data_IF_511461768030
#
_entry.id   IF_511461768030
#
_cell.length_a   1.000
_cell.length_b   1.000
_cell.length_c   1.000
_cell.angle_alpha   90.00
_cell.angle_beta   90.00
_cell.angle_gamma   90.00
#
_symmetry.space_group_name_H-M   'P 1'
#
loop_
_entity.id
_entity.type
_entity.pdbx_description
1 polymer ?
#
# COMPACT_ATOMS: atom_id res chain seq x y z
N UNK A 1 10.36 -17.24 12.19
CA UNK A 1 11.13 -16.35 12.09
C UNK A 1 11.32 -16.27 10.40
N UNK A 2 11.04 -17.65 9.56
CA UNK A 2 10.69 -17.33 8.32
C UNK A 2 9.54 -16.30 7.73
N UNK A 3 8.35 -16.96 8.93
CA UNK A 3 7.45 -15.97 9.15
C UNK A 3 7.45 -14.68 8.76
N UNK A 4 8.15 -13.91 9.55
CA UNK A 4 8.46 -12.86 10.17
C UNK A 4 9.48 -12.21 8.80
N UNK A 5 9.75 -12.44 8.96
CA UNK A 5 10.55 -12.03 7.65
C UNK A 5 9.90 -11.97 6.31
N UNK A 6 8.99 -12.69 5.61
CA UNK A 6 8.16 -12.75 4.90
C UNK A 6 7.00 -11.72 4.79
N UNK A 7 6.76 -11.27 6.40
CA UNK A 7 6.06 -9.89 6.41
C UNK A 7 6.49 -9.24 6.68
N UNK A 8 8.05 -8.81 7.19
CA UNK A 8 8.42 -7.68 6.72
C UNK A 8 8.00 -7.02 5.47
N UNK A 9 9.08 -7.89 4.36
CA UNK A 9 9.14 -8.03 2.56
C UNK A 9 7.60 -7.46 2.42
N UNK A 10 6.88 -8.07 2.80
CA UNK A 10 5.30 -8.06 2.32
C UNK A 10 5.17 -6.65 2.61
N UNK A 11 4.93 -6.59 3.96
CA UNK A 11 4.64 -4.75 4.20
C UNK A 11 5.16 -3.58 3.67
N UNK A 12 6.64 -4.06 3.71
CA UNK A 12 7.59 -3.04 2.83
C UNK A 12 7.42 -2.88 1.32
N UNK A 13 6.86 -3.86 0.63
CA UNK A 13 6.44 -3.57 -0.82
C UNK A 13 5.10 -3.35 -0.62
N UNK A 14 4.13 -3.07 0.38
CA UNK A 14 3.15 -2.44 0.06
C UNK A 14 3.19 -1.31 -0.06
N UNK A 15 4.01 -0.35 1.06
CA UNK A 15 4.30 0.44 1.97
C UNK A 15 4.88 1.13 0.12
N UNK A 16 5.94 0.54 -0.22
CA UNK A 16 6.33 1.32 -1.44
C UNK A 16 5.41 1.64 -2.83
N UNK A 17 4.34 0.45 -3.20
CA UNK A 17 3.76 0.65 -3.85
C UNK A 17 2.66 2.11 -3.36
N UNK A 18 2.20 2.06 -2.27
CA UNK A 18 1.51 2.99 -1.81
C UNK A 18 1.97 4.54 -1.84
N UNK A 19 3.28 4.32 -1.46
CA UNK A 19 4.21 5.95 -1.88
C UNK A 19 4.40 5.92 -3.06
N UNK A 20 4.72 5.18 -3.83
CA UNK A 20 4.45 5.19 -5.73
C UNK A 20 3.64 5.77 -6.26
N UNK A 21 2.24 5.11 -5.75
CA UNK A 21 1.08 5.66 -6.51
C UNK A 21 0.45 7.51 -5.64
N UNK A 22 0.94 7.43 -4.81
CA UNK A 22 0.55 8.62 -3.70
C UNK A 22 1.59 9.70 -4.57
N UNK A 23 2.45 9.82 -4.52
CA UNK A 23 3.98 10.39 -5.54
C UNK A 23 3.32 10.97 -6.74
N UNK A 24 2.95 9.78 -7.68
CA UNK A 24 2.45 9.84 -9.21
C UNK A 24 1.27 10.59 -9.12
N UNK A 25 0.17 10.82 -8.19
CA UNK A 25 -0.80 11.75 -8.07
C UNK A 25 -0.52 12.74 -7.75
N UNK A 26 0.72 13.08 -7.19
CA UNK A 26 0.74 14.52 -6.45
C UNK A 26 -0.42 14.54 -5.29
N UNK A 27 -0.51 13.54 -4.62
CA UNK A 27 -0.92 13.45 -3.62
C UNK A 27 -0.18 13.97 -2.22
N UNK A 28 -0.68 14.94 -1.22
CA UNK A 28 0.11 14.86 -0.51
C UNK A 28 -0.39 13.41 0.52
N UNK A 29 0.50 13.58 2.12
CA UNK A 29 -0.02 12.50 2.91
C UNK A 29 -1.46 12.83 3.46
N UNK A 30 -1.18 14.32 3.87
CA UNK A 30 -2.53 14.95 4.42
C UNK A 30 -3.85 14.74 3.67
N UNK A 31 -3.61 15.06 2.12
CA UNK A 31 -4.55 14.77 1.65
C UNK A 31 -5.19 13.00 1.50
N UNK A 32 -4.65 12.54 1.30
CA UNK A 32 -4.56 10.71 1.45
C UNK A 32 -5.12 10.63 3.11
N UNK A 33 -4.43 11.14 4.01
CA UNK A 33 -5.27 11.00 5.26
C UNK A 33 -6.43 11.70 5.30
N UNK A 34 -7.36 12.76 4.45
CA UNK A 34 -8.46 13.25 4.76
C UNK A 34 -9.31 12.09 3.67
N UNK A 35 -8.81 11.83 2.76
CA UNK A 35 -9.85 10.78 2.01
C UNK A 35 -10.17 9.28 2.73
N UNK A 36 -9.03 9.57 3.45
CA UNK A 36 -9.31 7.66 3.95
C UNK A 36 -10.03 7.65 5.39
N UNK A 37 -9.65 8.51 6.43
CA UNK A 37 -9.68 8.86 7.06
C UNK A 37 -8.78 8.00 8.13
N UNK A 38 -7.61 7.65 7.80
CA UNK A 38 -6.74 7.34 8.57
C UNK A 38 -5.69 8.53 8.69
N UNK A 39 -4.78 8.78 9.86
CA UNK A 39 -3.65 10.06 10.43
C UNK A 39 -3.19 9.93 9.48
N UNK A 40 -2.29 11.00 9.30
CA UNK A 40 -1.17 11.03 8.33
C UNK A 40 0.15 10.37 8.95
N UNK A 41 0.67 10.30 9.73
CA UNK A 41 1.61 9.94 10.49
C UNK A 41 1.41 8.22 10.56
N UNK A 42 0.03 7.61 10.26
CA UNK A 42 0.03 5.94 10.22
C UNK A 42 0.04 5.66 8.63
N UNK A 43 -0.66 6.70 7.65
CA UNK A 43 -0.15 6.68 6.24
C UNK A 43 0.92 6.44 6.10
N UNK A 44 1.87 6.99 6.56
CA UNK A 44 3.35 7.56 6.35
C UNK A 44 4.27 6.18 6.97
N UNK A 45 3.77 5.37 8.06
CA UNK A 45 4.02 4.27 8.54
C UNK A 45 4.32 3.64 7.79
N UNK A 46 2.73 3.88 7.23
CA UNK A 46 2.19 1.84 6.03
C UNK A 46 3.22 2.19 4.65
N UNK A 47 3.89 3.50 4.48
CA UNK A 47 4.81 3.77 3.13
C UNK A 47 5.45 2.67 3.54
N UNK A 48 6.16 3.49 4.93
CA UNK A 48 7.95 2.95 4.90
C UNK A 48 7.72 1.65 5.35
N UNK A 49 6.94 0.97 5.36
CA UNK A 49 6.67 -0.87 5.54
C UNK A 49 6.74 -1.19 7.27
N UNK A 50 6.84 0.14 8.10
CA UNK A 50 7.25 0.00 9.70
C UNK A 50 6.15 -0.43 10.45
N UNK A 51 4.63 -0.24 9.85
CA UNK A 51 3.43 -0.66 10.41
C UNK A 51 2.53 -1.18 9.61
N UNK A 52 2.14 -2.78 10.01
CA UNK A 52 0.84 -3.69 9.06
C UNK A 52 0.08 -2.99 8.78
N UNK A 53 -0.76 -2.98 7.54
CA UNK A 53 -1.49 -2.46 7.13
C UNK A 53 -2.73 -3.80 7.41
N UNK A 54 -3.82 -3.39 8.36
CA UNK A 54 -5.63 -4.00 8.01
C UNK A 54 -6.46 -4.15 6.65
N UNK A 55 -6.33 -5.44 6.69
CA UNK A 55 -7.56 -4.98 5.63
C UNK A 55 -8.48 -3.60 5.08
N UNK A 56 -8.79 -3.34 6.10
CA UNK A 56 -10.16 -1.80 6.17
C UNK A 56 -8.80 -1.21 5.97
N UNK A 57 -7.99 -0.73 6.25
CA UNK A 57 -7.25 0.16 6.20
C UNK A 57 -6.39 0.39 4.47
N UNK A 58 -6.24 -0.83 3.95
CA UNK A 58 -5.53 -1.01 2.92
C UNK A 58 -6.80 -1.14 1.56
N UNK A 59 -8.22 -1.66 1.92
CA UNK A 59 -9.18 -1.06 1.20
C UNK A 59 -9.15 0.32 1.21
N UNK A 60 -9.42 0.90 2.20
CA UNK A 60 -9.86 2.61 1.98
C UNK A 60 -8.37 3.21 1.21
N UNK A 61 -7.19 3.16 1.47
CA UNK A 61 -6.26 3.74 0.42
C UNK A 61 -5.92 3.30 -0.84
N UNK A 62 -6.62 1.74 -1.19
CA UNK A 62 -6.67 1.30 -2.42
C UNK A 62 -7.45 1.87 -3.26
N UNK A 63 -8.99 2.39 -2.34
CA UNK A 63 -9.53 3.04 -3.14
C UNK A 63 -9.08 4.83 -3.21
N UNK A 64 -8.74 5.10 -2.50
CA UNK A 64 -8.38 6.34 -2.73
C UNK A 64 -7.51 6.65 -3.61
N UNK A 65 -5.86 5.92 -3.91
CA UNK A 65 -5.04 5.86 -4.84
C UNK A 65 -5.64 5.56 -6.10
N UNK A 66 -6.78 4.39 -5.84
CA UNK A 66 -7.25 3.99 -7.19
C UNK A 66 -6.69 2.49 -7.96
N UNK A 67 -5.83 2.08 -6.94
CA UNK A 67 -5.40 0.77 -7.28
C UNK A 67 -5.67 -0.40 -6.66
N UNK A 68 -5.46 -1.26 -7.69
CA UNK A 68 -6.58 -3.25 -6.84
C UNK A 68 -6.23 -3.34 -5.43
N UNK A 69 -7.32 -4.14 -5.27
CA UNK A 69 -6.93 -4.64 -3.65
C UNK A 69 -6.27 -5.60 -3.70
N UNK A 70 -6.50 -6.26 -5.09
CA UNK A 70 -6.11 -7.80 -5.02
C UNK A 70 -4.13 -7.51 -5.23
N UNK A 71 -4.07 -6.87 -4.96
CA UNK A 71 -2.29 -6.39 -5.51
C UNK A 71 -1.66 -6.70 -4.28
N UNK A 72 -2.49 -6.77 -2.88
CA UNK A 72 -1.70 -7.46 -2.08
C UNK A 72 -1.67 -8.75 -1.92
N UNK A 73 -2.49 -9.73 -2.50
CA UNK A 73 -2.63 -10.95 -2.87
C UNK A 73 -0.89 -11.62 -3.37
N UNK A 74 -1.14 -10.85 -4.63
CA UNK A 74 -0.31 -10.94 -5.73
C UNK A 74 0.90 -10.77 -5.12
N UNK A 75 1.56 -9.97 -4.66
CA UNK A 75 2.79 -9.48 -3.91
C UNK A 75 3.13 -10.61 -2.73
N UNK A 76 1.90 -11.26 -2.09
CA UNK A 76 2.25 -12.33 -0.84
C UNK A 76 2.99 -13.59 -1.67
N UNK A 77 2.17 -13.88 -2.63
CA UNK A 77 2.32 -15.41 -3.66
C UNK A 77 4.10 -14.62 -4.52
N UNK A 78 4.36 -13.48 -4.77
CA UNK A 78 5.31 -13.64 -4.84
C UNK A 78 5.26 -13.13 -6.50
N UNK A 79 3.91 -12.76 -7.02
CA UNK A 79 4.04 -12.71 -8.49
C UNK A 79 4.32 -11.05 -8.65
N UNK A 80 5.03 -11.11 -9.86
CA UNK A 80 4.95 -9.85 -10.02
C UNK A 80 3.98 -9.08 -11.11
N UNK A 81 3.46 -9.36 -11.46
CA UNK A 81 2.43 -9.10 -12.90
C UNK A 81 1.70 -8.30 -11.61
N UNK A 82 1.46 -8.08 -10.38
CA UNK A 82 0.73 -6.79 -9.97
C UNK A 82 1.17 -5.59 -10.50
N UNK A 83 2.37 -5.07 -11.23
CA UNK A 83 1.96 -4.33 -11.78
C UNK A 83 1.62 -4.13 -13.16
N UNK A 84 1.37 -4.74 -13.58
CA UNK A 84 0.35 -4.87 -14.88
C UNK A 84 -0.52 -4.42 -14.49
N UNK A 85 -1.02 -4.73 -13.29
CA UNK A 85 -2.62 -3.79 -13.00
C UNK A 85 -2.28 -2.85 -12.90
N UNK A 86 -1.36 -2.47 -11.90
CA UNK A 86 -1.18 -1.04 -11.65
C UNK A 86 -1.15 -0.01 -12.75
N UNK A 87 -0.36 -0.15 -14.02
CA UNK A 87 -0.29 -0.12 -15.60
C UNK A 87 -1.27 0.47 -16.06
N UNK A 88 -2.44 -0.40 -15.80
CA UNK A 88 -3.94 -0.45 -16.32
C UNK A 88 -4.49 0.46 -15.94
N UNK A 89 -4.29 1.10 -14.71
CA UNK A 89 -5.19 1.98 -14.10
C UNK A 89 -4.94 3.23 -14.86
#
# INVERSE_FOLDING_TARGET
MAKEKIDKCFYRKLGEILNAERRKRGYSLRYVASLTGISRTTIDKFELGISRIDNASWKKVCEALQIPEQIHIKIALGMKDYEXLIQKI
#
